data_IF_221224011158
#
_entry.id   IF_221224011158
#
_cell.length_a   1.000
_cell.length_b   1.000
_cell.length_c   1.000
_cell.angle_alpha   90.00
_cell.angle_beta   90.00
_cell.angle_gamma   90.00
#
_symmetry.space_group_name_H-M   'P 1'
#
loop_
_entity.id
_entity.type
_entity.pdbx_description
1 polymer ?
#
# COMPACT_ATOMS: atom_id res chain seq x y z
N UNK A 1 33.18 24.75 -7.77
CA UNK A 1 32.99 26.14 -6.47
C UNK A 1 31.79 26.90 -5.86
N UNK A 2 31.82 27.13 -4.80
CA UNK A 2 30.57 27.71 -3.81
C UNK A 2 29.96 26.64 -3.62
N UNK A 3 29.67 26.28 -1.95
CA UNK A 3 30.04 27.11 -0.83
C UNK A 3 29.64 27.13 0.31
N UNK A 4 29.32 26.49 0.75
CA UNK A 4 28.14 26.18 1.97
C UNK A 4 28.25 27.08 3.25
N UNK A 5 27.10 27.36 3.49
CA UNK A 5 27.30 28.38 4.78
C UNK A 5 26.37 28.20 6.12
N UNK A 6 26.92 27.25 6.44
CA UNK A 6 25.81 26.62 8.04
C UNK A 6 26.15 27.39 8.86
N UNK A 7 24.75 28.55 9.43
CA UNK A 7 25.01 29.03 10.60
C UNK A 7 24.77 28.49 12.04
N UNK A 8 25.20 28.05 12.72
CA UNK A 8 25.19 27.71 13.99
C UNK A 8 24.36 28.56 14.95
N UNK A 9 22.95 28.13 15.73
CA UNK A 9 22.66 28.60 16.61
C UNK A 9 22.21 28.02 18.14
N UNK A 10 23.29 28.49 18.99
CA UNK A 10 23.46 28.14 20.43
C UNK A 10 21.97 28.02 21.42
N UNK A 11 21.40 27.24 22.12
CA UNK A 11 20.44 27.79 22.78
C UNK A 11 21.20 27.29 24.22
N UNK A 12 21.03 28.37 25.14
CA UNK A 12 20.95 28.29 26.45
C UNK A 12 19.85 27.86 27.35
N UNK A 13 20.06 27.04 28.20
CA UNK A 13 19.14 26.48 29.37
C UNK A 13 19.56 27.20 30.25
N UNK A 14 18.12 27.86 30.98
CA UNK A 14 18.16 28.44 32.64
C UNK A 14 17.24 27.36 33.04
N UNK A 15 18.03 26.38 33.87
CA UNK A 15 16.76 25.62 35.37
C UNK A 15 16.49 26.74 36.43
N UNK A 16 15.23 26.75 36.43
CA UNK A 16 15.02 27.02 37.65
C UNK A 16 14.23 26.03 38.49
N UNK A 17 15.01 25.26 39.62
CA UNK A 17 14.14 23.90 40.19
C UNK A 17 13.30 24.90 41.43
N UNK A 18 12.09 24.51 41.79
CA UNK A 18 11.39 25.10 43.31
C UNK A 18 10.40 23.08 43.47
N UNK A 19 11.00 22.85 44.25
CA UNK A 19 10.15 22.28 45.26
C UNK A 19 8.99 22.58 46.45
N UNK A 20 8.74 21.93 47.08
CA UNK A 20 7.15 22.09 47.92
C UNK A 20 5.81 21.72 47.55
N UNK A 21 5.26 21.39 48.28
CA UNK A 21 4.73 20.38 49.37
C UNK A 21 4.21 19.52 49.44
N UNK A 22 4.38 18.04 49.78
CA UNK A 22 3.25 16.80 49.93
C UNK A 22 2.09 17.16 50.86
N UNK A 23 0.92 17.43 51.16
CA UNK A 23 -0.62 16.53 51.78
C UNK A 23 -1.11 15.59 51.61
N UNK A 24 -0.80 14.97 52.42
CA UNK A 24 -1.77 13.66 52.76
C UNK A 24 -3.34 13.81 53.03
N UNK A 25 -4.57 13.23 52.36
CA UNK A 25 -5.77 13.16 52.99
C UNK A 25 -6.27 11.81 52.39
N UNK A 26 -6.94 10.96 53.06
CA UNK A 26 -7.23 9.21 52.93
C UNK A 26 -8.73 9.73 52.69
N UNK A 27 -9.61 8.53 52.37
CA UNK A 27 -10.36 8.03 51.12
C UNK A 27 -11.86 8.22 50.86
N UNK A 28 -12.15 8.74 49.95
CA UNK A 28 -13.71 8.28 49.54
C UNK A 28 -14.01 7.95 48.44
N UNK A 29 -14.72 6.41 48.55
CA UNK A 29 -15.85 5.82 47.61
C UNK A 29 -14.84 5.35 46.55
N UNK A 30 -15.06 3.52 46.68
CA UNK A 30 -14.63 2.61 45.54
C UNK A 30 -15.49 2.43 44.70
N UNK A 31 -14.91 2.99 43.43
CA UNK A 31 -15.53 2.78 42.08
C UNK A 31 -15.34 1.47 41.97
N UNK A 32 -16.95 1.03 41.87
CA UNK A 32 -17.62 -0.38 40.56
C UNK A 32 -17.07 -1.00 39.65
N UNK A 33 -15.95 -0.14 38.89
CA UNK A 33 -14.91 -0.91 37.54
C UNK A 33 -14.01 -2.17 38.71
N UNK A 34 -13.42 -2.05 39.38
CA UNK A 34 -12.29 -2.77 39.76
C UNK A 34 -12.83 -3.97 40.42
N UNK A 35 -14.04 -4.20 40.37
CA UNK A 35 -14.51 -5.71 40.58
C UNK A 35 -15.15 -6.80 39.59
N UNK A 36 -15.07 -6.27 38.36
CA UNK A 36 -15.04 -6.79 36.93
C UNK A 36 -13.61 -7.14 36.72
N UNK A 37 -12.60 -7.10 37.11
CA UNK A 37 -11.20 -7.25 36.43
C UNK A 37 -10.40 -8.41 38.03
N UNK A 38 -11.10 -8.66 38.94
CA UNK A 38 -10.11 -9.92 39.65
C UNK A 38 -11.46 -11.20 39.85
N UNK A 39 -12.03 -11.46 38.67
CA UNK A 39 -12.67 -12.65 38.70
C UNK A 39 -13.16 -13.30 37.52
N UNK A 40 -12.11 -13.66 37.25
CA UNK A 40 -12.12 -14.44 35.62
C UNK A 40 -10.21 -15.89 36.05
N UNK A 41 -10.33 -15.93 37.47
CA UNK A 41 -9.50 -17.39 37.23
C UNK A 41 -10.34 -18.39 37.98
N UNK A 42 -10.87 -19.49 37.42
CA UNK A 42 -11.70 -20.69 37.63
C UNK A 42 -12.74 -20.54 37.48
N UNK A 43 -13.41 -21.77 36.84
CA UNK A 43 -14.69 -22.27 36.51
C UNK A 43 -15.23 -21.51 34.88
N UNK A 44 -15.57 -22.78 33.92
CA UNK A 44 -15.86 -22.40 32.54
C UNK A 44 -17.17 -21.58 32.73
N UNK A 45 -17.09 -20.76 31.52
CA UNK A 45 -18.24 -19.88 30.93
C UNK A 45 -18.08 -19.58 29.70
N UNK A 46 -18.92 -20.02 29.03
CA UNK A 46 -18.97 -19.34 27.11
C UNK A 46 -18.99 -18.10 26.95
N UNK A 47 -17.77 -17.72 26.93
CA UNK A 47 -17.58 -16.11 26.64
C UNK A 47 -17.80 -15.91 24.92
N UNK A 48 -19.44 -15.11 24.59
CA UNK A 48 -19.11 -14.61 23.49
C UNK A 48 -17.95 -14.03 22.95
N UNK A 49 -17.03 -14.90 22.04
CA UNK A 49 -15.97 -13.66 21.81
C UNK A 49 -16.55 -12.84 20.60
N UNK A 50 -16.21 -11.29 21.01
CA UNK A 50 -15.63 -10.38 19.69
C UNK A 50 -15.01 -10.64 18.85
N UNK A 51 -14.89 -11.34 17.97
CA UNK A 51 -13.78 -11.62 17.02
C UNK A 51 -12.84 -10.71 16.30
N UNK A 52 -12.02 -9.80 17.34
CA UNK A 52 -11.48 -9.08 16.75
C UNK A 52 -10.24 -9.41 16.20
N UNK A 53 -9.82 -9.46 14.73
CA UNK A 53 -8.39 -10.33 14.00
C UNK A 53 -7.42 -9.36 14.70
N UNK A 54 -7.27 -9.43 15.64
CA UNK A 54 -5.68 -9.49 16.37
C UNK A 54 -4.64 -10.95 15.62
N UNK A 55 -4.14 -9.99 14.18
CA UNK A 55 -2.83 -10.85 14.15
C UNK A 55 -1.96 -11.15 15.26
N UNK A 56 -1.97 -12.25 16.09
CA UNK A 56 -1.42 -13.23 16.66
C UNK A 56 -0.19 -13.38 15.99
N UNK A 57 1.35 -13.08 16.34
CA UNK A 57 2.38 -13.50 15.93
C UNK A 57 2.01 -14.38 15.71
N UNK A 58 2.33 -14.90 14.21
CA UNK A 58 2.36 -16.43 13.67
C UNK A 58 3.89 -16.64 13.97
N UNK A 59 3.87 -17.81 14.93
CA UNK A 59 5.27 -18.40 14.56
C UNK A 59 6.04 -18.27 13.02
N UNK A 60 6.69 -17.60 12.31
CA UNK A 60 6.88 -17.05 11.40
C UNK A 60 7.38 -18.13 10.37
N UNK A 61 6.32 -18.52 9.37
CA UNK A 61 6.02 -19.38 8.61
C UNK A 61 7.31 -19.24 7.73
N UNK A 62 8.22 -20.16 7.70
CA UNK A 62 9.55 -20.37 6.54
C UNK A 62 9.26 -19.67 5.23
N UNK A 63 9.45 -18.16 4.68
CA UNK A 63 9.53 -18.01 3.22
C UNK A 63 10.43 -18.53 2.05
N UNK A 64 9.91 -19.03 1.43
CA UNK A 64 10.57 -20.14 0.33
C UNK A 64 11.35 -19.14 -0.32
N UNK A 65 10.58 -17.85 -0.92
CA UNK A 65 10.81 -16.81 -1.44
C UNK A 65 10.48 -15.43 -0.90
N UNK A 66 10.80 -14.41 -1.84
CA UNK A 66 10.12 -13.25 -1.51
C UNK A 66 8.85 -12.91 -2.33
N UNK A 67 8.22 -14.26 -2.95
CA UNK A 67 6.98 -14.30 -3.51
C UNK A 67 5.93 -15.13 -3.29
N UNK A 68 6.51 -16.12 -2.65
CA UNK A 68 5.77 -17.65 -2.22
C UNK A 68 6.06 -17.92 -0.88
N UNK A 69 4.38 -17.72 0.04
CA UNK A 69 4.84 -18.30 0.79
C UNK A 69 3.83 -20.05 1.30
N UNK A 70 4.14 -20.69 1.63
CA UNK A 70 3.14 -21.89 1.89
C UNK A 70 3.09 -22.48 3.38
N UNK A 71 1.58 -22.23 3.67
CA UNK A 71 1.73 -22.59 5.17
C UNK A 71 1.37 -23.84 5.27
N UNK A 72 1.61 -24.70 6.59
CA UNK A 72 1.41 -25.84 6.84
C UNK A 72 0.62 -26.74 6.57
N UNK A 73 -1.22 -25.99 6.35
CA UNK A 73 -2.34 -26.66 5.83
C UNK A 73 -2.47 -26.04 4.03
N UNK A 74 -0.77 -26.00 3.49
CA UNK A 74 -1.18 -26.45 2.03
C UNK A 74 -1.30 -24.70 1.28
N UNK A 75 -2.07 -23.74 2.52
CA UNK A 75 -2.13 -22.39 1.64
C UNK A 75 -1.21 -21.68 1.57
N UNK A 76 -1.23 -21.44 -0.36
CA UNK A 76 -0.53 -21.12 -0.81
C UNK A 76 -0.45 -19.44 -1.23
N UNK A 77 0.23 -18.56 -0.41
CA UNK A 77 -0.29 -17.03 -0.51
C UNK A 77 1.19 -16.26 -1.51
N UNK A 78 0.75 -15.85 -2.59
CA UNK A 78 1.42 -15.07 -3.27
C UNK A 78 1.74 -13.22 -2.85
N UNK A 79 3.03 -12.96 -3.04
CA UNK A 79 3.05 -11.59 -3.02
C UNK A 79 3.19 -10.88 -4.05
N UNK A 80 2.39 -9.84 -4.55
CA UNK A 80 1.86 -9.19 -4.81
C UNK A 80 2.21 -7.69 -5.32
N UNK A 81 3.23 -6.82 -5.83
CA UNK A 81 3.36 -5.57 -5.59
C UNK A 81 1.97 -4.55 -6.63
N UNK A 82 1.81 -4.97 -7.26
CA UNK A 82 0.66 -4.38 -7.85
C UNK A 82 -0.28 -4.18 -7.84
N UNK A 83 -0.98 -3.01 -7.75
CA UNK A 83 -2.33 -2.52 -7.12
C UNK A 83 -3.41 -3.33 -7.91
N UNK A 84 -4.75 -3.69 -7.79
CA UNK A 84 -5.59 -4.25 -8.30
C UNK A 84 -6.79 -2.88 -7.70
N UNK A 85 -7.66 -3.18 -9.08
CA UNK A 85 -8.36 -1.91 -9.42
C UNK A 85 -9.31 -2.15 -10.26
N UNK A 86 -9.46 -3.66 -10.38
CA UNK A 86 -10.85 -3.95 -11.01
C UNK A 86 -10.55 -4.60 -12.68
N UNK A 87 -9.50 -4.07 -12.52
CA UNK A 87 -8.42 -4.90 -13.72
C UNK A 87 -7.82 -6.71 -13.94
N UNK A 88 -7.72 -6.65 -12.89
CA UNK A 88 -7.89 -8.57 -12.40
C UNK A 88 -6.31 -8.46 -12.37
N UNK A 89 -5.21 -7.61 -12.63
CA UNK A 89 -3.96 -7.68 -12.18
C UNK A 89 -3.46 -8.83 -11.06
N UNK A 90 -4.12 -8.77 -9.75
CA UNK A 90 -3.69 -9.81 -8.76
C UNK A 90 -3.84 -11.20 -9.11
N UNK A 91 -5.11 -11.31 -9.34
CA UNK A 91 -5.59 -12.97 -9.99
C UNK A 91 -4.71 -13.50 -11.02
N UNK A 92 -4.58 -12.23 -12.16
CA UNK A 92 -3.32 -12.80 -13.47
C UNK A 92 -2.28 -13.07 -12.71
N UNK A 93 -1.15 -12.25 -12.31
CA UNK A 93 -0.29 -12.21 -11.63
C UNK A 93 0.17 -13.90 -10.28
N UNK A 94 -1.14 -14.01 -9.96
CA UNK A 94 -1.15 -15.14 -9.30
C UNK A 94 -1.17 -16.29 -9.90
N UNK A 95 -2.07 -16.34 -11.02
CA UNK A 95 -2.52 -17.35 -11.67
C UNK A 95 -0.70 -17.85 -12.19
N UNK A 96 0.19 -17.04 -12.96
CA UNK A 96 1.61 -16.89 -13.27
C UNK A 96 2.32 -17.57 -12.47
N UNK A 97 2.23 -17.46 -11.32
CA UNK A 97 3.17 -18.15 -9.49
C UNK A 97 2.23 -19.43 -9.78
N UNK A 98 1.15 -19.96 -10.22
CA UNK A 98 0.32 -20.79 -9.15
C UNK A 98 1.07 -21.91 -10.68
N UNK A 99 0.68 -21.07 -12.00
CA UNK A 99 1.15 -22.27 -12.79
C UNK A 99 2.70 -22.57 -12.86
N UNK A 100 3.46 -22.27 -12.52
CA UNK A 100 4.90 -22.11 -12.35
C UNK A 100 5.04 -23.01 -10.71
N UNK A 101 4.56 -22.60 -9.72
CA UNK A 101 4.66 -23.70 -8.77
C UNK A 101 4.21 -24.81 -8.78
N UNK A 102 2.87 -25.21 -9.72
CA UNK A 102 2.24 -26.34 -9.65
C UNK A 102 1.39 -26.65 -8.73
N UNK A 103 1.37 -25.48 -7.71
CA UNK A 103 0.36 -25.85 -6.98
C UNK A 103 -1.56 -25.74 -7.23
N UNK A 104 -2.42 -25.85 -6.36
CA UNK A 104 -3.79 -26.70 -6.61
C UNK A 104 -3.96 -25.11 -6.75
N UNK A 105 -5.03 -24.44 -7.14
CA UNK A 105 -5.51 -22.82 -7.86
C UNK A 105 -6.26 -23.00 -6.24
N UNK A 106 -7.08 -24.12 -6.16
CA UNK A 106 -7.61 -23.93 -4.49
C UNK A 106 -7.45 -23.82 -3.07
N UNK A 107 -5.89 -23.66 -3.36
CA UNK A 107 -5.37 -23.18 -2.12
C UNK A 107 -5.06 -21.53 -2.34
N UNK A 108 -4.80 -21.13 -3.18
CA UNK A 108 -3.61 -20.12 -3.75
C UNK A 108 -4.70 -18.77 -2.87
N UNK A 109 -4.17 -17.94 -2.42
CA UNK A 109 -4.69 -16.46 -1.79
C UNK A 109 -3.49 -15.48 -2.42
N UNK A 110 -3.65 -14.22 -1.72
CA UNK A 110 -2.44 -12.84 -1.91
C UNK A 110 -2.74 -12.31 -1.34
N UNK A 111 -1.27 -11.33 -0.92
CA UNK A 111 -1.00 -10.78 0.19
C UNK A 111 -0.06 -9.34 -1.25
N UNK A 112 -0.32 -8.13 0.20
CA UNK A 112 0.29 -6.74 -0.59
C UNK A 112 1.68 -6.83 0.54
N UNK A 113 2.97 -7.01 -0.01
CA UNK A 113 3.54 -6.52 0.63
C UNK A 113 4.26 -5.53 0.45
N UNK A 114 5.02 -4.79 1.91
CA UNK A 114 4.51 -3.46 1.80
C UNK A 114 6.25 -2.37 1.58
N UNK A 115 5.86 -1.71 0.64
CA UNK A 115 6.90 -0.25 0.46
C UNK A 115 7.93 -0.70 1.29
N UNK A 116 7.69 -0.55 2.77
CA UNK A 116 8.95 -0.70 3.64
C UNK A 116 9.29 -1.84 3.88
N UNK A 117 8.56 -3.13 3.27
CA UNK A 117 9.16 -4.57 3.22
C UNK A 117 10.31 -4.55 2.34
N UNK A 118 10.00 -3.74 1.02
CA UNK A 118 10.58 -3.89 -0.61
C UNK A 118 11.63 -3.19 -0.35
N UNK A 119 11.66 -1.67 0.77
CA UNK A 119 12.95 -1.03 0.85
C UNK A 119 13.95 -1.99 1.93
N UNK A 120 13.74 -2.30 2.92
CA UNK A 120 14.65 -3.19 3.55
C UNK A 120 15.10 -4.38 2.59
N UNK A 121 14.54 -4.79 1.67
CA UNK A 121 14.89 -5.97 1.05
C UNK A 121 15.88 -5.49 -0.02
N UNK A 122 16.05 -4.49 -0.17
CA UNK A 122 16.51 -4.03 -1.92
C UNK A 122 15.92 -3.94 -2.77
N UNK A 123 14.81 -3.74 -2.85
CA UNK A 123 13.96 -3.41 -3.70
C UNK A 123 12.92 -4.80 -4.25
N UNK A 124 13.26 -6.11 -3.63
CA UNK A 124 13.34 -7.10 -4.27
C UNK A 124 12.19 -8.33 -4.82
N UNK A 125 10.44 -6.36 -5.07
CA UNK A 125 9.61 -6.80 -5.35
C UNK A 125 9.31 -5.88 -6.60
N UNK A 126 10.77 -5.16 -6.75
CA UNK A 126 10.78 -3.58 -8.24
C UNK A 126 9.78 -2.84 -7.91
N UNK A 127 9.61 -1.69 -8.64
CA UNK A 127 8.56 -0.64 -8.28
C UNK A 127 7.00 -1.14 -8.11
N UNK A 128 6.67 -0.44 -6.95
CA UNK A 128 5.53 -0.20 -6.56
C UNK A 128 4.10 0.38 -7.03
N UNK A 129 4.42 0.77 -8.52
CA UNK A 129 3.12 1.54 -9.70
C UNK A 129 2.60 0.84 -10.40
N UNK A 130 1.91 1.29 -10.21
CA UNK A 130 0.49 0.59 -11.16
C UNK A 130 0.00 1.79 -12.25
N UNK A 131 -0.28 1.42 -13.39
CA UNK A 131 -0.57 2.15 -14.44
C UNK A 131 0.01 2.08 -15.50
N UNK A 132 -0.54 2.67 -17.00
CA UNK A 132 -0.24 2.86 -18.69
C UNK A 132 -0.42 1.13 -18.82
N UNK A 133 -0.81 -0.05 -18.18
CA UNK A 133 -1.49 -0.91 -18.74
C UNK A 133 -0.09 -2.33 -18.22
N UNK A 134 0.97 -1.75 -17.43
CA UNK A 134 2.04 -2.40 -17.48
C UNK A 134 1.86 -3.45 -15.98
N UNK A 135 1.09 -3.87 -15.83
CA UNK A 135 1.09 -4.30 -14.10
C UNK A 135 1.20 -6.02 -14.68
N UNK A 136 0.89 -6.47 -15.51
CA UNK A 136 1.31 -7.82 -16.15
C UNK A 136 2.33 -7.83 -17.34
N UNK A 137 2.16 -6.66 -17.81
CA UNK A 137 3.26 -6.80 -19.14
C UNK A 137 5.04 -6.65 -18.48
N UNK A 138 5.11 -5.64 -17.38
CA UNK A 138 6.20 -5.76 -16.54
C UNK A 138 6.73 -6.54 -15.58
N UNK A 139 5.31 -7.70 -15.04
CA UNK A 139 5.72 -8.53 -13.71
C UNK A 139 5.29 -9.81 -14.40
N UNK A 140 5.09 -10.18 -15.39
CA UNK A 140 4.80 -11.44 -15.71
C UNK A 140 6.12 -12.50 -15.86
N UNK A 141 7.56 -12.42 -16.07
CA UNK A 141 8.42 -12.85 -16.28
C UNK A 141 8.67 -13.13 -14.91
N UNK A 142 9.20 -12.08 -13.84
CA UNK A 142 10.13 -11.93 -12.59
C UNK A 142 9.12 -13.00 -11.56
N UNK A 143 7.30 -12.95 -11.69
CA UNK A 143 6.80 -13.16 -11.08
C UNK A 143 6.72 -15.33 -11.08
N UNK A 144 6.59 -15.24 -12.45
CA UNK A 144 7.17 -16.46 -12.98
C UNK A 144 8.51 -17.45 -12.54
N UNK A 145 8.90 -16.32 -12.67
CA UNK A 145 10.71 -16.87 -12.03
C UNK A 145 10.30 -17.32 -10.52
N UNK A 146 9.72 -16.03 -9.98
CA UNK A 146 9.69 -16.80 -8.34
C UNK A 146 8.62 -17.76 -8.38
N UNK A 147 7.70 -18.55 -9.04
CA UNK A 147 7.30 -19.26 -8.68
C UNK A 147 7.92 -20.74 -8.84
N UNK A 148 8.51 -21.12 -10.16
CA UNK A 148 9.20 -21.77 -10.88
C UNK A 148 10.33 -22.25 -10.05
N UNK A 149 11.51 -20.95 -9.32
CA UNK A 149 12.43 -21.26 -8.09
C UNK A 149 11.80 -21.82 -6.53
N UNK A 150 10.18 -21.54 -6.55
CA UNK A 150 9.87 -21.90 -5.02
C UNK A 150 9.61 -23.53 -5.22
N UNK A 151 9.16 -23.99 -6.30
CA UNK A 151 8.78 -25.58 -6.48
C UNK A 151 10.33 -25.93 -6.67
N UNK A 152 11.15 -25.25 -7.83
CA UNK A 152 12.11 -26.61 -7.76
C UNK A 152 13.25 -26.39 -6.06
N UNK A 153 12.97 -25.34 -5.45
CA UNK A 153 13.56 -25.60 -4.21
C UNK A 153 12.65 -26.34 -2.83
N UNK A 154 11.25 -26.83 -3.26
CA UNK A 154 10.60 -27.82 -2.67
C UNK A 154 10.91 -29.17 -2.99
N UNK A 155 11.01 -29.08 -4.34
CA UNK A 155 11.52 -30.44 -5.01
C UNK A 155 12.18 -30.83 -4.73
N UNK A 156 13.24 -30.33 -4.35
CA UNK A 156 14.86 -30.42 -4.07
C UNK A 156 14.76 -30.73 -2.58
N UNK A 157 14.12 -29.61 -2.02
CA UNK A 157 14.05 -30.35 -0.28
C UNK A 157 13.70 -31.96 0.10
N UNK A 158 12.54 -32.50 -0.65
CA UNK A 158 11.83 -33.36 -0.64
C UNK A 158 13.16 -34.72 -1.38
N UNK A 159 13.66 -34.45 -1.98
CA UNK A 159 14.50 -34.80 -2.75
C UNK A 159 15.93 -35.38 -2.09
N UNK A 160 16.45 -34.22 -1.46
CA UNK A 160 17.55 -34.22 -0.53
C UNK A 160 17.04 -35.53 1.25
N UNK A 161 15.43 -35.38 1.43
CA UNK A 161 15.37 -35.95 2.46
C UNK A 161 15.17 -37.38 2.04
N UNK A 162 15.07 -37.73 1.13
CA UNK A 162 14.50 -39.16 0.55
C UNK A 162 15.84 -39.49 -0.25
N UNK A 163 17.28 -38.92 -0.05
CA UNK A 163 18.15 -39.33 -0.80
C UNK A 163 18.41 -40.13 -2.17
N UNK A 164 17.48 -39.15 -3.14
CA UNK A 164 17.42 -39.28 -4.69
C UNK A 164 17.45 -38.18 -5.27
N UNK A 165 17.67 -38.18 -6.80
CA UNK A 165 17.82 -37.22 -7.86
C UNK A 165 16.44 -35.99 -7.78
N UNK A 166 16.64 -34.95 -7.34
CA UNK A 166 15.75 -34.26 -8.05
C UNK A 166 15.13 -34.41 -9.19
N UNK A 167 15.46 -34.86 -10.21
CA UNK A 167 14.93 -34.95 -11.40
C UNK A 167 14.26 -36.27 -11.59
N UNK A 168 14.09 -37.16 -10.56
CA UNK A 168 13.03 -37.90 -10.57
C UNK A 168 11.70 -37.83 -9.50
N UNK A 169 11.77 -36.76 -9.35
CA UNK A 169 10.45 -36.09 -8.99
C UNK A 169 9.79 -34.91 -9.62
N UNK A 170 8.41 -35.02 -9.22
CA UNK A 170 7.52 -34.35 -10.32
C UNK A 170 6.81 -33.95 -8.98
N UNK A 171 6.41 -32.28 -9.31
CA UNK A 171 5.15 -31.68 -8.72
C UNK A 171 3.66 -31.65 -9.50
N UNK A 172 2.77 -31.97 -8.60
CA UNK A 172 1.39 -31.68 -9.17
C UNK A 172 0.17 -31.34 -8.01
N UNK A 173 0.41 -30.49 -8.36
CA UNK A 173 -1.00 -29.67 -7.44
C UNK A 173 -0.48 -29.69 -6.21
N UNK A 174 0.39 -29.41 -5.80
CA UNK A 174 1.12 -29.16 -4.36
C UNK A 174 1.63 -30.59 -4.02
N UNK A 175 1.78 -31.77 -4.51
CA UNK A 175 2.13 -32.70 -4.06
C UNK A 175 3.54 -33.22 -4.82
N UNK A 176 4.27 -33.25 -4.12
CA UNK A 176 5.50 -34.10 -4.99
C UNK A 176 5.59 -35.56 -4.96
N UNK A 177 5.83 -36.36 -5.88
CA UNK A 177 6.07 -37.90 -6.09
C UNK A 177 7.64 -38.14 -6.55
N UNK A 178 8.01 -38.99 -6.03
CA UNK A 178 9.37 -39.86 -6.35
C UNK A 178 8.86 -40.81 -7.08
N UNK A 179 8.81 -40.75 -8.39
CA UNK A 179 8.25 -42.21 -9.20
C UNK A 179 8.66 -43.27 -8.95
N UNK A 180 9.67 -43.84 -9.14
CA UNK A 180 10.66 -44.62 -8.59
C UNK A 180 10.40 -45.64 -7.80
N UNK A 181 9.79 -44.70 -6.56
CA UNK A 181 9.77 -45.57 -5.19
C UNK A 181 7.97 -45.28 -4.33
N UNK A 182 7.44 -44.39 -5.71
CA UNK A 182 5.96 -43.83 -5.54
C UNK A 182 5.68 -43.11 -3.92
N UNK A 183 6.73 -42.74 -3.35
CA UNK A 183 7.09 -41.88 -1.94
C UNK A 183 6.46 -40.52 -2.47
N UNK A 184 5.76 -40.06 -1.95
CA UNK A 184 4.56 -38.35 -1.86
C UNK A 184 5.09 -37.94 -0.40
N UNK A 185 5.05 -36.49 -0.86
CA UNK A 185 5.16 -35.41 0.52
C UNK A 185 4.78 -34.17 -0.18
N UNK A 186 4.10 -33.30 0.71
CA UNK A 186 3.45 -32.34 0.31
C UNK A 186 4.17 -31.01 0.49
N UNK A 187 3.65 -29.98 -0.04
CA UNK A 187 4.54 -28.49 -0.07
C UNK A 187 4.47 -27.91 1.23
N UNK A 188 3.66 -27.86 1.81
CA UNK A 188 3.51 -27.08 3.35
C UNK A 188 4.99 -28.09 4.30
N UNK A 189 4.46 -29.54 4.04
CA UNK A 189 5.55 -30.35 4.81
C UNK A 189 7.06 -30.51 4.36
N UNK A 190 7.06 -29.72 3.42
CA UNK A 190 8.52 -29.47 2.53
C UNK A 190 9.16 -27.56 3.00
N UNK A 191 8.20 -26.42 3.08
CA UNK A 191 8.26 -25.17 3.11
C UNK A 191 9.41 -24.72 3.98
N UNK A 192 9.66 -25.75 5.37
CA UNK A 192 10.49 -24.72 6.27
C UNK A 192 12.07 -25.54 5.84
N UNK A 193 12.00 -26.87 5.37
CA UNK A 193 13.43 -27.45 4.50
C UNK A 193 13.47 -26.52 3.26
N UNK A 194 12.71 -26.28 2.45
CA UNK A 194 13.25 -25.88 1.55
C UNK A 194 13.63 -24.01 1.44
N UNK A 195 13.07 -23.38 2.43
CA UNK A 195 13.43 -21.94 2.97
C UNK A 195 14.54 -21.93 3.06
N UNK A 196 15.30 -23.46 3.88
CA UNK A 196 17.12 -23.15 4.06
C UNK A 196 18.17 -23.24 2.98
N UNK A 197 17.30 -23.64 1.82
CA UNK A 197 18.32 -23.99 0.71
C UNK A 197 18.23 -22.40 -0.25
N UNK A 198 19.63 -22.45 -0.96
CA UNK A 198 19.95 -21.25 -1.48
C UNK A 198 19.12 -21.28 -2.67
N UNK A 199 18.60 -20.05 -3.12
CA UNK A 199 17.40 -20.07 -4.76
C UNK A 199 18.77 -20.61 -5.74
N UNK A 200 18.07 -21.42 -6.54
CA UNK A 200 18.41 -21.43 -8.30
C UNK A 200 18.98 -20.39 -8.55
N UNK A 201 19.51 -20.24 -9.50
CA UNK A 201 20.46 -19.00 -10.56
C UNK A 201 19.82 -19.10 -11.97
N UNK A 202 19.84 -20.92 -12.26
CA UNK A 202 19.09 -20.94 -13.33
C UNK A 202 17.95 -21.33 -13.34
N UNK A 203 16.38 -20.62 -13.96
CA UNK A 203 15.48 -20.85 -13.59
C UNK A 203 14.34 -21.22 -15.20
N UNK A 204 14.26 -21.84 -15.32
CA UNK A 204 13.36 -22.79 -16.16
C UNK A 204 11.70 -22.71 -16.22
N UNK A 205 11.51 -21.79 -16.73
CA UNK A 205 9.88 -21.49 -16.91
C UNK A 205 9.38 -22.61 -18.31
N UNK A 206 7.89 -22.68 -17.28
CA UNK A 206 7.60 -23.71 -18.43
C UNK A 206 7.05 -22.63 -20.01
N UNK A 207 6.85 -23.88 -20.55
CA UNK A 207 5.78 -23.14 -21.84
C UNK A 207 4.60 -23.06 -21.77
N UNK A 208 4.20 -21.95 -22.16
CA UNK A 208 2.82 -21.39 -22.11
C UNK A 208 1.73 -22.09 -23.08
N UNK A 209 2.31 -22.72 -24.05
CA UNK A 209 1.53 -24.15 -24.43
C UNK A 209 1.44 -25.05 -23.61
N UNK A 210 1.75 -25.19 -22.52
CA UNK A 210 1.78 -25.91 -21.60
C UNK A 210 0.83 -26.02 -20.07
N UNK A 211 0.81 -24.72 -20.30
CA UNK A 211 -0.11 -24.14 -19.43
C UNK A 211 -1.82 -24.63 -18.73
N UNK A 212 -1.85 -24.90 -17.44
CA UNK A 212 -2.85 -25.51 -17.15
C UNK A 212 -3.56 -24.13 -15.80
N UNK A 213 -3.52 -23.55 -15.58
CA UNK A 213 -3.81 -22.36 -14.62
C UNK A 213 -3.86 -20.93 -15.34
N UNK A 214 -3.07 -20.47 -15.97
CA UNK A 214 -2.39 -19.31 -16.25
C UNK A 214 -3.08 -19.51 -17.81
N UNK A 215 -4.11 -18.34 -17.80
CA UNK A 215 -4.50 -17.46 -18.88
C UNK A 215 -6.02 -18.41 -18.97
N UNK A 216 -6.03 -19.32 -17.92
CA UNK A 216 -8.01 -19.44 -17.89
C UNK A 216 -8.67 -19.00 -17.47
N UNK A 217 -10.05 -18.94 -17.64
CA UNK A 217 -10.95 -18.37 -17.09
C UNK A 217 -11.36 -18.80 -15.72
N UNK A 218 -10.55 -18.73 -14.57
CA UNK A 218 -10.79 -18.90 -13.49
C UNK A 218 -11.38 -17.71 -12.66
N UNK A 219 -12.10 -18.11 -11.57
CA UNK A 219 -13.12 -17.22 -10.87
C UNK A 219 -11.65 -16.27 -10.32
N UNK A 220 -12.29 -15.01 -10.09
CA UNK A 220 -11.03 -13.84 -9.08
C UNK A 220 -11.14 -14.03 -7.63
N UNK A 221 -9.72 -14.18 -6.99
CA UNK A 221 -9.58 -14.22 -6.18
C UNK A 221 -10.58 -13.63 -5.29
N UNK A 222 -10.40 -12.59 -5.36
CA UNK A 222 -11.54 -11.27 -4.60
C UNK A 222 -12.48 -10.95 -5.10
N UNK A 223 -13.41 -11.97 -6.03
CA UNK A 223 -14.68 -11.94 -6.37
C UNK A 223 -16.14 -11.90 -5.17
N UNK A 224 -15.67 -13.44 -4.14
CA UNK A 224 -16.59 -13.48 -3.08
C UNK A 224 -16.33 -11.94 -1.98
N UNK A 225 -15.13 -11.47 -1.81
CA UNK A 225 -14.84 -10.52 -1.09
C UNK A 225 -16.18 -9.20 -1.75
N UNK A 226 -15.92 -9.01 -2.71
CA UNK A 226 -16.62 -7.76 -3.44
C UNK A 226 -17.72 -7.60 -3.84
N UNK A 227 -18.38 -8.96 -3.98
CA UNK A 227 -19.67 -9.17 -4.13
C UNK A 227 -21.02 -9.57 -2.22
N UNK A 228 -20.03 -9.80 -2.09
CA UNK A 228 -20.79 -9.84 -0.47
C UNK A 228 -20.82 -8.58 0.35
N UNK A 229 -20.02 -7.76 0.05
CA UNK A 229 -19.98 -6.13 0.76
C UNK A 229 -18.88 -6.83 1.81
N UNK A 230 -17.83 -7.86 1.66
CA UNK A 230 -17.37 -8.45 2.94
C UNK A 230 -15.73 -7.80 2.47
N UNK A 231 -15.45 -7.14 1.52
CA UNK A 231 -13.89 -6.74 1.25
C UNK A 231 -14.26 -5.16 1.49
N UNK A 232 -12.85 -5.27 2.58
CA UNK A 232 -12.53 -3.89 3.32
C UNK A 232 -11.61 -3.03 1.76
N UNK A 233 -12.22 -2.10 1.61
CA UNK A 233 -11.52 -0.72 1.02
C UNK A 233 -11.03 0.11 1.89
N UNK A 234 -10.14 1.29 1.47
CA UNK A 234 -9.60 2.30 2.22
C UNK A 234 -10.48 3.08 3.48
N UNK A 235 -11.47 3.48 2.83
CA UNK A 235 -12.65 4.22 3.44
C UNK A 235 -13.55 3.23 4.78
N UNK A 236 -13.33 1.52 4.17
CA UNK A 236 -13.92 0.70 5.80
C UNK A 236 -13.45 1.34 6.42
N UNK A 237 -12.07 0.80 6.64
CA UNK A 237 -11.05 0.76 7.63
C UNK A 237 -11.19 1.48 9.10
N UNK A 238 -11.80 0.73 10.03
CA UNK A 238 -11.65 0.79 11.38
C UNK A 238 -10.72 0.83 12.32
N UNK A 239 -9.68 1.17 12.88
CA UNK A 239 -9.02 1.16 14.12
C UNK A 239 -9.50 1.86 15.83
N UNK A 240 -8.89 1.29 16.89
CA UNK A 240 -9.46 1.35 18.08
C UNK A 240 -8.99 3.15 18.07
N UNK A 241 -9.96 3.84 18.25
CA UNK A 241 -10.29 5.26 18.61
C UNK A 241 -9.44 6.00 17.48
N UNK A 242 -9.86 5.52 16.17
CA UNK A 242 -9.48 6.14 15.14
C UNK A 242 -10.87 7.36 14.96
N UNK A 243 -10.60 8.68 14.81
CA UNK A 243 -10.52 10.10 14.67
C UNK A 243 -10.95 10.17 12.83
N UNK A 244 -11.68 11.24 12.59
CA UNK A 244 -12.39 11.01 11.23
C UNK A 244 -12.11 12.72 10.98
N UNK A 245 -11.41 12.78 9.22
CA UNK A 245 -10.44 14.54 9.51
C UNK A 245 -11.69 14.60 8.16
N UNK A 246 -12.54 15.99 7.99
CA UNK A 246 -13.17 16.54 6.79
C UNK A 246 -11.90 17.20 6.11
N UNK A 247 -11.71 17.75 5.28
CA UNK A 247 -10.75 18.56 4.47
C UNK A 247 -11.47 19.85 4.17
N UNK A 248 -11.27 20.95 3.92
CA UNK A 248 -11.39 21.89 2.69
C UNK A 248 -10.05 22.45 2.38
N UNK A 249 -9.51 22.75 0.90
CA UNK A 249 -8.93 23.46 0.20
C UNK A 249 -9.41 24.06 -0.51
N UNK A 250 -8.24 25.35 -0.84
CA UNK A 250 -8.32 26.52 -1.77
C UNK A 250 -9.31 26.15 -3.04
N UNK A 251 -10.13 26.39 -3.25
CA UNK A 251 -11.05 26.11 -4.90
C UNK A 251 -10.04 26.74 -6.04
N UNK A 252 -8.82 27.44 -5.70
CA UNK A 252 -8.08 27.78 -6.74
C UNK A 252 -6.50 27.45 -7.16
N UNK A 253 -6.55 26.78 -7.53
CA UNK A 253 -4.76 26.09 -8.39
C UNK A 253 -4.11 27.44 -7.46
N UNK A 254 -3.02 27.10 -6.61
CA UNK A 254 -1.82 27.58 -6.29
C UNK A 254 -2.16 29.14 -5.09
N UNK A 255 -3.83 28.78 -4.86
CA UNK A 255 -4.22 29.70 -3.77
C UNK A 255 -3.50 29.29 -2.58
N UNK A 256 -3.79 30.18 -1.48
CA UNK A 256 -3.73 29.66 0.02
C UNK A 256 -4.33 30.09 0.88
N UNK A 257 -4.41 29.07 2.05
CA UNK A 257 -4.99 29.33 3.59
C UNK A 257 -4.91 31.18 4.03
N UNK A 258 -5.58 32.02 4.19
CA UNK A 258 -5.40 32.98 4.37
C UNK A 258 -5.67 33.12 5.91
N UNK A 259 -6.75 33.17 6.73
CA UNK A 259 -7.30 32.58 7.57
C UNK A 259 -8.22 31.91 7.96
N UNK A 260 -8.79 31.46 8.65
CA UNK A 260 -10.11 30.54 9.11
C UNK A 260 -10.36 30.95 10.74
N UNK A 261 -11.72 30.69 11.11
CA UNK A 261 -11.98 30.78 12.22
C UNK A 261 -12.72 29.43 12.72
N UNK A 262 -12.10 28.78 13.79
CA UNK A 262 -12.31 27.75 14.66
C UNK A 262 -13.13 27.97 15.30
N UNK A 263 -12.91 29.07 16.15
CA UNK A 263 -14.00 29.10 17.45
C UNK A 263 -15.43 28.59 17.61
N UNK A 264 -16.10 28.99 16.74
CA UNK A 264 -17.84 28.19 16.51
C UNK A 264 -17.69 26.49 16.13
N UNK A 265 -17.00 26.28 15.33
CA UNK A 265 -16.75 24.94 14.92
C UNK A 265 -16.37 23.84 16.25
N UNK A 266 -14.91 24.73 16.94
CA UNK A 266 -14.47 23.82 18.53
C UNK A 266 -15.73 23.90 19.02
N UNK A 267 -16.68 24.59 19.07
CA UNK A 267 -17.99 24.14 20.02
C UNK A 267 -18.93 23.39 19.69
N UNK A 268 -18.81 22.63 18.33
CA UNK A 268 -19.38 22.03 18.16
C UNK A 268 -19.45 20.42 18.66
N UNK A 269 -20.79 20.11 18.75
CA UNK A 269 -20.21 18.46 19.34
C UNK A 269 -19.79 17.17 18.68
N UNK A 270 -18.82 16.78 19.38
CA UNK A 270 -17.50 15.69 18.99
C UNK A 270 -16.25 16.22 18.26
N UNK A 271 -16.34 17.61 17.82
CA UNK A 271 -15.34 17.93 16.98
C UNK A 271 -14.14 17.65 18.13
N UNK A 272 -12.70 17.66 17.92
CA UNK A 272 -11.21 17.68 18.32
C UNK A 272 -10.51 18.88 18.45
N UNK A 273 -10.62 18.90 17.18
CA UNK A 273 -9.30 19.88 16.67
C UNK A 273 -9.86 20.51 15.05
N UNK A 274 -9.19 21.71 14.80
CA UNK A 274 -9.28 22.15 13.67
C UNK A 274 -7.92 22.43 13.37
N UNK A 275 -7.46 21.91 12.13
CA UNK A 275 -6.02 21.95 12.37
C UNK A 275 -5.55 22.66 10.41
N UNK A 276 -4.52 23.92 10.30
CA UNK A 276 -4.19 23.90 9.13
C UNK A 276 -3.64 22.56 8.24
N UNK A 277 -4.01 22.52 6.79
CA UNK A 277 -2.63 21.28 6.11
C UNK A 277 -2.64 22.12 5.26
N UNK A 278 -1.07 21.92 4.98
CA UNK A 278 -0.16 22.51 3.98
C UNK A 278 -0.03 24.06 4.25
N UNK A 279 -0.08 24.35 2.89
CA UNK A 279 0.11 26.30 2.89
C UNK A 279 -1.80 26.62 2.25
N UNK A 280 -2.70 25.74 1.62
CA UNK A 280 -3.91 25.75 1.41
C UNK A 280 -5.12 25.16 1.49
N UNK A 281 -4.97 24.10 2.86
CA UNK A 281 -6.31 23.76 3.46
C UNK A 281 -6.22 23.59 4.81
N UNK A 282 -7.66 24.02 5.21
CA UNK A 282 -7.71 23.05 6.75
C UNK A 282 -8.51 22.36 6.98
N UNK A 283 -8.43 21.49 8.08
CA UNK A 283 -9.26 20.00 8.61
C UNK A 283 -9.47 20.16 9.46
N UNK A 284 -10.73 19.53 9.64
CA UNK A 284 -11.25 19.36 11.13
C UNK A 284 -11.65 17.84 11.12
N UNK A 285 -11.11 17.90 12.62
CA UNK A 285 -11.25 16.40 13.04
C UNK A 285 -12.42 16.42 14.06
N UNK A 286 -13.09 15.35 14.02
CA UNK A 286 -14.21 14.41 14.90
C UNK A 286 -14.15 13.29 15.14
N UNK A 287 -14.91 12.71 15.82
CA UNK A 287 -15.13 11.53 16.21
C UNK A 287 -16.04 10.89 15.51
N UNK A 288 -16.69 11.23 14.36
CA UNK A 288 -17.58 10.69 13.27
C UNK A 288 -17.48 11.72 12.24
N UNK A 289 -17.17 10.66 10.96
CA UNK A 289 -16.83 11.88 9.61
C UNK A 289 -17.93 13.10 9.38
N UNK A 290 -19.16 12.28 9.97
CA UNK A 290 -20.57 13.52 9.44
C UNK A 290 -20.42 14.50 10.21
N UNK A 291 -19.83 14.62 11.39
CA UNK A 291 -19.42 15.79 12.39
C UNK A 291 -18.83 16.46 12.14
N UNK A 292 -16.91 15.80 11.20
CA UNK A 292 -15.99 16.29 10.57
C UNK A 292 -16.68 17.03 9.55
N UNK A 293 -17.60 16.81 8.80
CA UNK A 293 -17.56 17.22 7.18
C UNK A 293 -18.90 18.46 7.46
N UNK A 294 -19.94 18.28 8.48
CA UNK A 294 -20.64 19.44 8.77
C UNK A 294 -19.95 20.39 9.56
N UNK A 295 -19.08 20.38 10.29
CA UNK A 295 -18.27 21.46 10.81
C UNK A 295 -17.11 22.07 10.35
N UNK A 296 -16.44 21.50 9.09
CA UNK A 296 -15.69 22.03 8.05
C UNK A 296 -16.64 22.81 7.05
N UNK A 297 -17.91 21.91 6.68
CA UNK A 297 -18.81 23.17 5.66
C UNK A 297 -19.16 24.37 6.85
N UNK A 298 -19.47 24.61 7.96
CA UNK A 298 -19.64 25.51 8.71
C UNK A 298 -18.54 26.43 9.15
N UNK A 299 -17.10 25.92 8.72
CA UNK A 299 -15.66 26.65 8.97
C UNK A 299 -16.05 28.22 7.94
N UNK A 300 -15.83 29.25 8.35
CA UNK A 300 -15.29 30.31 8.10
C UNK A 300 -14.09 30.51 7.75
N UNK A 301 -13.81 30.43 6.27
CA UNK A 301 -12.45 30.42 5.81
C UNK A 301 -12.13 31.75 5.07
N UNK A 302 -10.98 32.22 4.47
CA UNK A 302 -10.56 33.17 3.96
C UNK A 302 -9.50 32.74 3.08
N UNK A 303 -9.49 32.75 1.95
CA UNK A 303 -8.56 32.66 0.99
C UNK A 303 -7.75 33.40 0.53
N UNK A 304 -6.71 33.52 0.53
CA UNK A 304 -5.70 33.56 -1.01
C UNK A 304 -5.98 33.15 -2.15
N UNK A 305 -6.71 34.05 -3.59
CA UNK A 305 -6.68 33.16 -4.32
C UNK A 305 -5.46 32.96 -5.16
N UNK A 306 -4.46 33.59 -5.19
CA UNK A 306 -3.36 33.93 -6.20
C UNK A 306 -3.49 34.29 -7.32
N UNK A 307 -2.59 33.95 -8.29
CA UNK A 307 -1.85 34.73 -9.42
C UNK A 307 -3.55 33.81 -10.40
N UNK A 308 -4.13 32.56 -10.24
CA UNK A 308 -4.81 31.84 -10.90
C UNK A 308 -6.21 31.90 -10.48
N UNK A 309 -6.82 33.05 -9.85
CA UNK A 309 -8.23 33.52 -9.73
C UNK A 309 -9.08 33.89 -10.54
N UNK A 310 -8.48 34.23 -12.01
CA UNK A 310 -9.17 34.61 -12.91
C UNK A 310 -8.82 33.37 -14.38
N UNK A 311 -8.02 32.56 -13.74
CA UNK A 311 -7.83 31.70 -14.73
C UNK A 311 -8.75 30.98 -15.67
N UNK A 312 -9.23 30.80 -16.94
CA UNK A 312 -10.14 30.21 -17.59
C UNK A 312 -10.07 29.51 -18.74
N UNK A 313 -10.82 28.20 -18.69
CA UNK A 313 -10.87 27.53 -20.20
C UNK A 313 -9.75 27.79 -21.26
N UNK A 314 -10.22 29.03 -21.86
CA UNK A 314 -9.88 29.75 -22.88
C UNK A 314 -8.31 29.95 -22.56
N UNK A 315 -8.00 30.58 -21.56
CA UNK A 315 -6.50 30.86 -21.28
C UNK A 315 -5.79 29.74 -21.22
N UNK A 316 -6.16 28.65 -20.62
CA UNK A 316 -5.42 27.11 -21.21
C UNK A 316 -5.49 26.95 -22.21
N UNK A 317 -6.77 26.71 -22.87
CA UNK A 317 -6.73 26.42 -24.57
C UNK A 317 -5.62 26.96 -24.91
N UNK A 318 -5.14 28.61 -25.48
CA UNK A 318 -4.37 29.39 -25.83
C UNK A 318 -3.18 29.13 -25.08
N UNK A 319 -2.86 28.76 -24.08
CA UNK A 319 -1.56 28.05 -23.28
C UNK A 319 -0.77 27.18 -23.89
N UNK A 320 -1.90 25.57 -24.22
CA UNK A 320 -1.44 24.63 -24.71
C UNK A 320 -1.59 25.05 -26.39
N UNK A 321 -2.46 24.98 -26.78
CA UNK A 321 -2.31 25.83 -28.40
C UNK A 321 -0.56 26.68 -28.70
N UNK A 322 0.27 27.08 -27.81
CA UNK A 322 1.20 28.17 -27.80
C UNK A 322 2.30 27.00 -27.72
N UNK A 323 2.18 26.14 -27.28
CA UNK A 323 3.05 24.83 -26.78
C UNK A 323 3.25 24.16 -28.02
N UNK A 324 2.39 23.88 -28.60
CA UNK A 324 2.77 23.16 -29.78
C UNK A 324 3.70 23.35 -30.83
N UNK A 325 3.92 24.98 -30.71
CA UNK A 325 4.51 25.71 -31.95
C UNK A 325 6.11 26.23 -30.67
N UNK A 326 6.20 26.03 -29.82
CA UNK A 326 6.94 26.29 -28.77
C UNK A 326 8.71 25.56 -29.26
N UNK A 327 10.10 26.30 -29.23
CA UNK A 327 11.11 25.73 -29.26
C UNK A 327 11.78 24.92 -28.60
N UNK A 328 10.76 25.02 -27.30
CA UNK A 328 11.65 24.27 -25.87
C UNK A 328 11.04 23.29 -25.65
N UNK A 329 10.43 22.37 -27.35
CA UNK A 329 9.10 21.30 -27.22
C UNK A 329 10.48 19.91 -25.99
N UNK A 330 9.63 19.69 -25.01
CA UNK A 330 10.40 18.10 -25.00
C UNK A 330 9.92 16.79 -25.99
N UNK A 331 11.37 16.15 -26.17
CA UNK A 331 11.26 15.43 -27.33
C UNK A 331 10.86 14.28 -26.55
N UNK A 332 9.26 13.74 -26.78
CA UNK A 332 8.75 12.40 -26.33
C UNK A 332 9.20 11.16 -27.20
N UNK A 333 9.52 11.03 -28.53
CA UNK A 333 10.26 10.34 -28.89
C UNK A 333 10.91 10.38 -30.12
N UNK A 334 12.05 9.78 -30.32
CA UNK A 334 12.77 10.21 -31.69
C UNK A 334 13.12 8.82 -32.66
N UNK A 335 12.51 8.88 -33.41
CA UNK A 335 12.56 7.64 -34.68
C UNK A 335 13.05 8.55 -35.99
N UNK A 336 14.53 7.61 -36.63
CA UNK A 336 14.93 8.70 -37.82
C UNK A 336 14.91 10.07 -37.91
N UNK A 337 14.89 10.75 -38.98
CA UNK A 337 14.94 11.88 -39.29
C UNK A 337 13.59 12.62 -39.61
N UNK A 338 12.76 12.75 -38.89
CA UNK A 338 11.17 13.31 -39.14
C UNK A 338 11.23 14.45 -39.53
N UNK A 339 11.94 15.37 -38.95
CA UNK A 339 11.91 16.81 -39.94
C UNK A 339 12.16 16.86 -40.87
N UNK A 340 13.56 16.26 -41.36
CA UNK A 340 14.02 16.28 -42.78
C UNK A 340 13.19 15.70 -43.90
N UNK A 341 12.35 14.67 -43.40
CA UNK A 341 11.69 13.98 -44.34
C UNK A 341 10.56 14.47 -44.39
N UNK A 342 10.05 14.93 -43.45
CA UNK A 342 8.74 15.83 -43.23
C UNK A 342 9.23 17.11 -44.92
N UNK A 343 9.88 17.55 -44.36
CA UNK A 343 10.46 18.82 -45.29
C UNK A 343 10.43 18.70 -46.42
N UNK A 344 11.21 17.36 -47.31
CA UNK A 344 11.21 16.75 -48.11
C UNK A 344 9.69 16.30 -48.84
N UNK A 345 8.53 15.86 -48.31
CA UNK A 345 8.06 15.41 -48.58
C UNK A 345 6.71 16.22 -49.78
N UNK A 346 6.31 14.98 -50.19
CA UNK A 346 5.25 15.76 -51.63
C UNK A 346 4.14 15.86 -51.27
N UNK A 347 3.53 15.53 -50.12
CA UNK A 347 2.37 16.18 -49.28
C UNK A 347 1.99 16.16 -47.86
N UNK A 348 2.31 17.11 -47.33
CA UNK A 348 2.14 17.12 -45.89
C UNK A 348 0.46 17.26 -45.41
N UNK A 349 -0.01 16.60 -44.31
CA UNK A 349 -0.66 17.20 -43.89
C UNK A 349 -0.85 17.36 -42.29
N UNK A 350 -1.80 18.28 -42.11
CA UNK A 350 -1.53 18.97 -40.23
C UNK A 350 -3.09 19.26 -39.88
N UNK A 351 -2.96 18.78 -38.62
CA UNK A 351 -3.95 18.89 -37.90
C UNK A 351 -3.68 19.26 -36.50
N UNK A 352 -4.50 19.81 -35.81
CA UNK A 352 -4.13 20.14 -34.13
C UNK A 352 -5.25 19.69 -33.38
N UNK A 353 -5.33 18.90 -32.57
CA UNK A 353 -6.07 17.86 -31.88
C UNK A 353 -5.79 18.20 -30.31
N UNK A 354 -7.65 18.41 -29.91
CA UNK A 354 -7.37 19.09 -27.87
C UNK A 354 -8.38 17.94 -27.46
N UNK A 355 -8.00 17.96 -26.29
CA UNK A 355 -8.66 16.90 -25.40
C UNK A 355 -8.82 17.95 -24.31
N UNK A 356 -9.89 17.72 -23.49
CA UNK A 356 -10.91 18.65 -22.21
C UNK A 356 -9.87 17.58 -21.20
N UNK A 357 -10.01 18.46 -19.47
CA UNK A 357 -9.78 17.76 -18.40
C UNK A 357 -10.84 16.57 -18.29
N UNK A 358 -10.54 15.32 -18.12
CA UNK A 358 -10.94 14.28 -18.01
C UNK A 358 -11.00 14.40 -16.33
N UNK A 359 -12.14 14.32 -15.53
CA UNK A 359 -11.96 13.15 -14.55
C UNK A 359 -12.06 11.81 -13.87
N UNK A 360 -11.24 11.21 -13.72
CA UNK A 360 -11.39 9.78 -13.05
C UNK A 360 -12.79 9.66 -12.71
N UNK A 361 -13.21 10.03 -11.98
CA UNK A 361 -14.53 9.66 -11.22
C UNK A 361 -15.05 8.14 -10.51
N UNK A 362 -13.75 8.38 -9.94
CA UNK A 362 -13.75 6.81 -9.22
C UNK A 362 -14.72 7.04 -7.89
N UNK A 363 -15.42 5.63 -7.85
CA UNK A 363 -16.58 5.15 -6.54
C UNK A 363 -15.91 5.80 -5.27
N UNK A 364 -14.96 5.09 -5.08
CA UNK A 364 -14.22 5.43 -3.82
C UNK A 364 -13.55 6.64 -3.84
N UNK A 365 -13.87 7.61 -3.41
CA UNK A 365 -12.81 9.38 -2.68
C UNK A 365 -11.73 9.05 -2.49
N UNK A 366 -10.60 9.59 -2.42
CA UNK A 366 -9.66 9.82 -2.29
C UNK A 366 -9.39 9.89 -0.88
N UNK A 367 -8.64 9.13 -0.33
CA UNK A 367 -8.67 8.63 1.60
C UNK A 367 -7.53 7.69 2.11
N UNK A 368 -7.30 8.13 2.88
CA UNK A 368 -5.89 7.50 4.11
C UNK A 368 -6.13 7.84 5.45
N UNK A 369 -6.15 6.46 5.69
CA UNK A 369 -5.64 6.36 7.09
C UNK A 369 -4.26 6.10 7.95
N UNK A 370 -4.00 7.36 8.58
CA UNK A 370 -2.51 7.33 9.29
C UNK A 370 -2.91 6.95 10.74
N UNK A 371 -1.55 6.62 11.23
CA UNK A 371 -1.14 5.66 12.64
C UNK A 371 0.09 6.50 13.27
N UNK A 372 0.31 7.87 13.79
CA UNK A 372 1.70 7.92 14.18
C UNK A 372 1.79 7.80 15.35
N UNK A 373 2.44 6.86 15.65
CA UNK A 373 2.94 6.44 17.15
C UNK A 373 4.35 7.47 17.44
N UNK A 374 4.12 7.96 18.48
CA UNK A 374 5.24 8.79 19.23
C UNK A 374 6.72 7.96 19.25
N UNK A 375 7.75 8.73 19.85
CA UNK A 375 8.92 8.10 20.31
C UNK A 375 8.52 7.79 21.77
N UNK A 376 8.92 6.67 22.66
CA UNK A 376 8.37 6.35 24.25
C UNK A 376 10.02 4.88 24.49
N UNK A 377 10.40 5.35 25.31
CA UNK A 377 11.17 4.55 25.99
C UNK A 377 11.50 3.68 25.49
N UNK A 378 12.86 3.90 24.59
CA UNK A 378 13.57 3.05 23.97
C UNK A 378 13.44 2.73 22.31
N UNK A 379 11.73 2.91 21.77
CA UNK A 379 10.76 3.05 20.63
C UNK A 379 11.34 3.97 20.00
N UNK A 380 11.47 4.11 18.80
CA UNK A 380 11.72 5.16 18.07
C UNK A 380 10.15 5.90 17.57
N UNK A 381 9.94 6.94 16.95
CA UNK A 381 8.53 7.31 16.47
C UNK A 381 8.39 6.51 15.46
N UNK A 382 7.23 6.10 15.00
CA UNK A 382 6.45 5.85 13.73
C UNK A 382 5.27 6.19 13.13
N UNK A 383 5.38 5.68 11.66
CA UNK A 383 4.13 6.41 10.98
C UNK A 383 3.89 5.28 9.79
N UNK A 384 2.77 5.11 10.08
CA UNK A 384 1.56 3.64 9.30
C UNK A 384 0.69 4.34 8.57
N UNK A 385 0.71 3.81 7.44
CA UNK A 385 -0.81 4.55 6.59
C UNK A 385 -1.16 3.35 6.02
N UNK A 386 -2.36 3.37 5.96
CA UNK A 386 -3.60 2.74 5.18
C UNK A 386 -3.66 3.39 3.97
N UNK A 387 -4.20 3.13 2.63
CA UNK A 387 -4.21 4.02 1.50
C UNK A 387 -4.63 3.28 0.23
N UNK A 388 -5.31 3.52 -0.30
CA UNK A 388 -5.96 2.83 -1.78
C UNK A 388 -5.18 3.67 -2.80
N UNK A 389 -3.84 3.05 -3.02
CA UNK A 389 -2.67 3.31 -3.88
C UNK A 389 -2.02 2.70 -4.87
N UNK A 390 -1.94 3.65 -6.04
CA UNK A 390 -1.26 2.92 -7.14
C UNK A 390 -0.02 2.96 -7.43
N UNK A 391 0.78 3.42 -6.71
CA UNK A 391 2.15 3.73 -6.07
C UNK A 391 2.78 3.87 -4.54
N UNK A 392 2.66 2.67 -3.89
CA UNK A 392 3.20 2.34 -2.70
C UNK A 392 4.09 3.46 -2.17
N UNK A 393 5.38 2.95 -3.42
CA UNK A 393 6.70 4.16 -2.85
C UNK A 393 6.81 5.51 -2.78
N UNK A 394 5.98 6.21 -4.17
CA UNK A 394 5.72 7.47 -3.62
C UNK A 394 4.66 7.83 -2.57
N UNK A 395 3.69 6.63 -2.26
CA UNK A 395 3.07 7.01 -0.84
C UNK A 395 3.98 6.71 0.77
N UNK A 396 4.93 6.04 0.19
CA UNK A 396 6.03 5.66 1.64
C UNK A 396 6.72 7.19 1.46
N UNK A 397 7.45 7.41 0.85
CA UNK A 397 7.64 8.82 0.67
C UNK A 397 7.12 10.11 1.25
N UNK A 398 5.67 10.25 0.99
CA UNK A 398 5.01 11.45 1.30
C UNK A 398 4.93 11.13 2.62
N UNK A 399 4.40 9.94 3.42
CA UNK A 399 4.23 9.25 4.64
C UNK A 399 5.80 9.91 5.46
N UNK A 400 6.54 9.44 5.23
CA UNK A 400 7.81 9.97 5.17
C UNK A 400 8.01 11.31 5.69
N UNK A 401 7.59 12.20 4.17
CA UNK A 401 7.88 13.40 4.56
C UNK A 401 6.96 14.14 5.55
N UNK A 402 5.66 13.77 5.70
CA UNK A 402 4.74 14.59 6.29
C UNK A 402 5.18 13.84 7.67
N UNK A 403 5.36 12.98 8.30
CA UNK A 403 5.54 12.57 9.36
C UNK A 403 7.02 13.30 9.96
N UNK A 404 7.34 14.13 9.02
CA UNK A 404 8.80 14.07 9.52
C UNK A 404 10.51 12.90 9.87
N UNK A 405 9.93 11.82 9.47
CA UNK A 405 10.80 10.57 10.01
C UNK A 405 11.26 10.49 8.68
N UNK A 406 12.47 9.49 9.26
CA UNK A 406 13.15 8.56 7.46
C UNK A 406 12.42 7.49 7.57
N UNK A 407 12.63 7.01 6.17
CA UNK A 407 11.66 6.42 5.55
C UNK A 407 11.66 4.55 5.91
N UNK A 408 12.58 4.57 7.20
CA UNK A 408 12.84 3.01 7.71
C UNK A 408 11.93 2.73 8.87
N UNK A 409 11.09 4.29 9.12
CA UNK A 409 10.38 4.59 10.95
C UNK A 409 9.11 4.79 9.74
N UNK A 410 8.61 4.48 8.65
CA UNK A 410 7.76 5.15 8.05
C UNK A 410 6.88 3.42 7.23
N UNK A 411 6.02 2.81 7.20
CA UNK A 411 5.40 1.61 6.19
C UNK A 411 3.93 2.46 5.64
N UNK A 412 3.94 1.67 4.44
CA UNK A 412 2.19 2.11 3.76
C UNK A 412 1.31 0.24 3.55
N UNK A 413 0.56 0.48 4.26
CA UNK A 413 -0.33 -0.77 3.86
C UNK A 413 -1.36 -0.43 2.38
N UNK A 414 -1.06 -0.78 1.67
CA UNK A 414 -1.99 -0.84 0.11
C UNK A 414 -3.49 -1.29 0.28
N UNK A 415 -4.45 -0.36 0.21
CA UNK A 415 -6.15 -1.38 0.23
C UNK A 415 -5.74 -1.39 -1.20
N UNK A 416 -6.83 -2.19 -1.53
CA UNK A 416 -7.63 -2.42 -2.91
C UNK A 416 -8.54 -1.14 -2.93
N UNK A 417 -8.46 -0.85 -4.28
CA UNK A 417 -9.05 0.67 -4.42
C UNK A 417 -10.35 0.51 -5.31
N UNK A 418 -11.40 1.55 -5.20
CA UNK A 418 -12.73 1.24 -6.32
C UNK A 418 -12.65 2.31 -6.75
N UNK A 419 -11.34 2.07 -7.93
CA UNK A 419 -11.04 2.94 -8.73
C UNK A 419 -9.66 4.07 -9.03
N UNK A 420 -9.12 4.27 -9.45
CA UNK A 420 -7.50 5.35 -10.40
C UNK A 420 -6.93 4.81 -11.36
#
# INVERSE_FOLDING_TARGET
>A
MNGTAITTLTATAAATTTAIATTTAAPHSASRRRFLVTSSAAAGGLMLGFHVPMVQGQSAVPEINVWVLIQPDETVVVRIARSEMGQGTLTGLAQLVAEELQCDWARVTTEYPTPGQNLARARAWGNYSTGGSRGIRESHDYVRKGGAAARMMLVQAAADGWGVPAADCRADKGVITHAASARRTTYGAMAPAAAKLKPPTDIVLKDPKTWTIAGQPLPRLDTVAKTTGAQVYGMDLKLPGLLNAAIRDCPIIGGKLKRFDAAPVLLMLGVKQVVPVGDSAVAVVADTWWRAKKAVDALLIEWDEGPHAQLSSADIDALLKAGLDAPEGLVGSEVGKARDSLAGAARTLEAVYTYPYQNHACMEVMNATAKFTPAAAGQPARCEVWTPTQNGEAALAATAEAAGLPLSKCDVYKQLLGGG
#
